data_IF_321844313711
#
_entry.id   IF_321844313711
#
_cell.length_a   1.000
_cell.length_b   1.000
_cell.length_c   1.000
_cell.angle_alpha   90.00
_cell.angle_beta   90.00
_cell.angle_gamma   90.00
#
_symmetry.space_group_name_H-M   'P 1'
#
loop_
_entity.id
_entity.type
_entity.pdbx_description
1 polymer ?
#
# COMPACT_ATOMS: atom_id res chain seq x y z
N UNK A 1 -12.06 -22.43 16.87
CA UNK A 1 -12.56 -21.13 16.63
C UNK A 1 -11.66 -20.85 15.58
N UNK A 2 -12.07 -20.62 14.42
CA UNK A 2 -11.18 -19.81 13.19
C UNK A 2 -10.51 -19.11 13.43
N UNK A 3 -9.31 -18.81 13.32
CA UNK A 3 -7.72 -17.99 14.11
C UNK A 3 -8.24 -16.68 13.21
N UNK A 4 -8.92 -16.67 12.29
CA UNK A 4 -9.13 -15.12 11.60
C UNK A 4 -10.42 -14.90 11.92
N UNK A 5 -11.30 -15.45 12.69
CA UNK A 5 -12.71 -14.86 12.41
C UNK A 5 -12.62 -13.77 13.26
N UNK A 6 -11.73 -12.73 14.08
CA UNK A 6 -12.06 -11.56 14.66
C UNK A 6 -11.44 -10.99 13.49
N UNK A 7 -10.28 -11.10 12.92
CA UNK A 7 -9.31 -9.91 11.95
C UNK A 7 -10.64 -10.19 10.61
N UNK A 8 -11.41 -10.74 10.37
CA UNK A 8 -12.36 -11.00 9.09
C UNK A 8 -13.75 -9.85 9.95
N UNK A 9 -13.87 -9.63 11.19
CA UNK A 9 -14.71 -8.96 11.56
C UNK A 9 -14.88 -7.20 11.85
N UNK A 10 -13.41 -7.34 12.14
CA UNK A 10 -12.29 -5.99 12.07
C UNK A 10 -12.63 -5.56 10.74
N UNK A 11 -12.44 -6.31 9.68
CA UNK A 11 -11.87 -5.52 8.34
C UNK A 11 -13.43 -5.60 7.87
N UNK A 12 -14.61 -6.45 8.01
CA UNK A 12 -15.69 -5.89 7.56
C UNK A 12 -16.42 -4.57 8.24
N UNK A 13 -16.52 -4.45 9.76
CA UNK A 13 -16.32 -3.37 10.22
C UNK A 13 -15.93 -2.00 10.33
N UNK A 14 -14.48 -1.83 10.76
CA UNK A 14 -13.93 -1.32 10.54
C UNK A 14 -12.84 -0.37 9.62
N UNK A 15 -13.33 -1.31 8.87
CA UNK A 15 -12.48 -1.65 7.30
C UNK A 15 -11.02 -2.04 7.45
N UNK A 16 -10.60 -2.58 8.48
CA UNK A 16 -9.12 -2.72 8.49
C UNK A 16 -9.01 -3.81 9.72
N UNK A 17 -7.86 -3.82 9.84
CA UNK A 17 -7.15 -5.36 10.80
C UNK A 17 -5.80 -5.00 10.66
N UNK A 18 -5.40 -5.23 11.96
CA UNK A 18 -3.88 -5.23 12.24
C UNK A 18 -2.84 -6.62 12.30
N UNK A 19 -2.18 -6.70 12.33
CA UNK A 19 -0.99 -8.06 12.46
C UNK A 19 0.12 -7.77 13.18
N UNK A 20 0.23 -7.84 14.16
CA UNK A 20 1.97 -7.40 14.96
C UNK A 20 2.60 -8.49 14.83
N UNK A 21 3.93 -7.86 14.25
CA UNK A 21 4.96 -8.59 13.97
C UNK A 21 5.07 -10.06 12.94
N UNK A 22 3.95 -9.48 12.34
CA UNK A 22 4.18 -10.61 10.87
C UNK A 22 5.22 -10.68 10.31
N UNK A 23 5.78 -9.77 9.86
CA UNK A 23 7.30 -9.76 9.90
C UNK A 23 8.65 -9.56 10.52
N UNK A 24 9.06 -10.71 10.52
CA UNK A 24 10.75 -10.58 11.12
C UNK A 24 11.33 -9.21 11.09
N UNK A 25 12.47 -9.07 11.94
CA UNK A 25 13.24 -7.85 12.32
C UNK A 25 14.34 -8.11 10.97
N UNK A 26 14.46 -9.19 10.80
CA UNK A 26 15.70 -9.54 9.79
C UNK A 26 14.91 -9.61 8.39
N UNK A 27 13.36 -9.82 8.17
CA UNK A 27 13.10 -9.69 6.39
C UNK A 27 12.71 -8.21 6.61
N UNK A 28 12.74 -7.48 7.59
CA UNK A 28 12.04 -5.62 7.60
C UNK A 28 13.54 -5.19 7.27
N UNK A 29 14.26 -5.51 7.84
CA UNK A 29 16.19 -5.16 7.27
C UNK A 29 16.52 -5.39 6.07
N UNK A 30 16.25 -6.68 5.45
CA UNK A 30 16.07 -6.86 4.29
C UNK A 30 15.34 -5.90 3.36
N UNK A 31 13.60 -5.74 3.65
CA UNK A 31 12.99 -5.00 2.63
C UNK A 31 13.87 -3.20 2.59
N UNK A 32 14.44 -2.89 4.23
CA UNK A 32 14.75 -1.76 3.70
C UNK A 32 16.10 -1.29 3.42
N UNK A 33 16.65 -2.16 3.23
CA UNK A 33 18.22 -2.30 2.51
C UNK A 33 17.67 -2.58 1.05
N UNK A 34 16.79 -3.58 0.37
CA UNK A 34 16.59 -2.96 -1.05
C UNK A 34 15.48 -2.25 -1.58
N UNK A 35 14.85 -1.16 -0.86
CA UNK A 35 14.15 -0.19 -1.07
C UNK A 35 15.32 0.63 -1.01
N UNK A 36 16.48 0.84 -0.19
CA UNK A 36 17.05 2.29 -0.41
C UNK A 36 18.13 1.94 -1.23
N UNK A 37 18.39 0.56 -1.47
CA UNK A 37 18.96 0.16 -2.83
C UNK A 37 18.31 1.24 -3.85
N UNK A 38 17.78 0.44 -4.11
CA UNK A 38 16.70 1.27 -5.37
C UNK A 38 16.83 2.50 -5.77
N UNK A 39 15.98 3.07 -4.43
CA UNK A 39 16.04 4.53 -4.30
C UNK A 39 17.16 5.38 -4.30
N UNK A 40 18.08 4.42 -4.15
CA UNK A 40 19.46 5.26 -3.99
C UNK A 40 20.61 5.13 -5.49
N UNK A 41 20.47 4.09 -6.26
CA UNK A 41 21.01 3.80 -7.21
C UNK A 41 20.83 4.04 -8.45
N UNK A 42 19.66 4.95 -8.87
CA UNK A 42 19.27 5.75 -10.17
C UNK A 42 18.42 5.37 -10.89
N UNK A 43 17.83 3.87 -10.58
CA UNK A 43 16.58 3.44 -11.38
C UNK A 43 15.82 4.02 -11.53
N UNK A 44 14.45 4.05 -12.36
CA UNK A 44 13.53 4.12 -12.53
C UNK A 44 12.25 4.37 -11.70
N UNK A 45 12.25 5.40 -10.57
CA UNK A 45 11.28 6.02 -9.99
C UNK A 45 10.76 7.29 -10.15
N UNK A 46 9.49 7.36 -9.55
CA UNK A 46 9.06 8.69 -9.91
C UNK A 46 9.37 9.62 -8.60
N UNK A 47 9.63 11.19 -8.76
CA UNK A 47 9.48 12.05 -7.32
C UNK A 47 8.04 12.46 -7.52
N UNK A 48 7.30 12.18 -6.79
CA UNK A 48 6.06 12.39 -6.10
C UNK A 48 5.74 12.27 -4.54
N UNK A 49 5.21 13.76 -4.43
CA UNK A 49 4.92 14.42 -2.77
C UNK A 49 5.99 14.30 -1.89
N UNK A 50 7.16 15.47 -2.68
CA UNK A 50 8.04 15.51 -1.77
C UNK A 50 8.91 13.76 -1.55
N UNK A 51 8.43 12.80 -1.66
CA UNK A 51 9.11 11.63 -1.73
C UNK A 51 9.37 11.10 -3.15
N UNK A 52 9.81 9.85 -2.88
CA UNK A 52 10.27 9.00 -4.31
C UNK A 52 9.18 7.84 -4.16
N UNK A 53 8.80 7.44 -5.14
CA UNK A 53 7.44 6.50 -5.70
C UNK A 53 7.76 5.36 -6.68
N UNK A 54 7.87 3.95 -6.52
CA UNK A 54 8.09 3.02 -7.41
C UNK A 54 6.78 2.07 -7.34
N UNK A 55 5.85 2.22 -8.31
CA UNK A 55 4.54 1.67 -8.64
C UNK A 55 5.32 0.20 -9.27
N UNK A 56 4.80 -0.99 -9.08
CA UNK A 56 4.77 -2.23 -9.57
C UNK A 56 6.10 -2.62 -8.90
N UNK A 57 6.25 -2.42 -7.91
CA UNK A 57 6.89 -2.40 -6.57
C UNK A 57 7.75 -3.81 -7.38
N UNK A 58 7.12 -5.21 -7.24
CA UNK A 58 7.45 -6.11 -7.19
C UNK A 58 7.82 -6.70 -8.14
N UNK A 59 7.49 -5.84 -9.46
CA UNK A 59 8.14 -6.09 -10.75
C UNK A 59 9.41 -5.68 -10.88
N UNK A 60 9.68 -4.26 -10.07
CA UNK A 60 10.93 -3.60 -10.47
C UNK A 60 11.97 -3.39 -8.76
N UNK A 61 11.85 -4.17 -7.89
CA UNK A 61 12.73 -3.99 -6.82
C UNK A 61 12.49 -5.77 -6.64
N UNK A 62 13.88 -6.50 -7.08
CA UNK A 62 13.85 -8.05 -6.96
C UNK A 62 13.64 -8.12 -5.15
N UNK A 63 14.54 -7.52 -4.57
CA UNK A 63 14.80 -7.85 -3.31
C UNK A 63 13.52 -7.98 -2.28
N UNK A 64 12.54 -7.64 -2.67
CA UNK A 64 11.40 -7.31 -1.79
C UNK A 64 10.42 -8.56 -2.06
N UNK A 65 10.35 -9.28 -3.30
CA UNK A 65 9.44 -10.35 -3.93
C UNK A 65 8.94 -11.34 -3.50
N UNK A 66 10.07 -11.69 -2.53
CA UNK A 66 9.69 -13.10 -1.34
C UNK A 66 9.02 -12.40 -0.35
N UNK A 67 8.58 -11.75 -0.05
CA UNK A 67 6.50 -10.39 0.22
C UNK A 67 5.61 -11.11 0.06
N UNK A 68 5.50 -11.76 -1.17
CA UNK A 68 4.22 -12.63 -2.25
C UNK A 68 4.14 -14.10 -2.13
N UNK A 69 5.60 -14.91 -1.32
CA UNK A 69 5.13 -16.12 -1.06
C UNK A 69 5.30 -16.01 0.38
N UNK A 70 5.69 -14.82 1.25
CA UNK A 70 6.22 -15.01 2.75
C UNK A 70 4.99 -16.16 3.27
N UNK A 71 5.01 -16.53 4.18
CA UNK A 71 3.94 -17.86 4.62
C UNK A 71 2.90 -17.02 5.67
N UNK A 72 3.66 -16.21 6.75
CA UNK A 72 2.43 -15.84 7.28
C UNK A 72 1.55 -14.46 6.15
N UNK A 73 2.20 -14.13 5.39
CA UNK A 73 1.20 -13.25 4.36
C UNK A 73 0.52 -13.97 3.82
N UNK A 74 0.68 -14.92 3.37
CA UNK A 74 -0.09 -16.20 2.56
C UNK A 74 -1.62 -16.56 3.60
N UNK A 75 -1.14 -16.72 4.42
CA UNK A 75 -1.75 -17.18 5.71
C UNK A 75 -2.96 -16.33 6.25
N UNK A 76 -2.51 -15.13 6.22
CA UNK A 76 -3.52 -13.60 6.57
C UNK A 76 -4.06 -13.58 5.42
N UNK A 77 -3.58 -13.40 4.16
CA UNK A 77 -4.23 -13.42 2.74
C UNK A 77 -5.67 -14.49 2.88
N UNK A 78 -5.62 -15.52 2.73
CA UNK A 78 -6.25 -16.38 2.54
C UNK A 78 -7.42 -16.63 3.73
N UNK A 79 -6.88 -16.55 5.30
CA UNK A 79 -7.68 -16.48 6.41
C UNK A 79 -8.38 -15.11 6.28
N UNK A 80 -8.38 -13.88 5.72
CA UNK A 80 -9.03 -12.90 6.08
C UNK A 80 -9.90 -12.46 4.54
N UNK A 81 -9.32 -12.96 3.26
CA UNK A 81 -10.08 -12.55 2.12
C UNK A 81 -10.63 -14.12 1.29
N UNK A 82 -9.59 -15.27 1.74
CA UNK A 82 -10.76 -16.26 1.54
C UNK A 82 -9.75 -16.97 0.07
N UNK A 83 -9.92 -18.45 0.40
CA UNK A 83 -8.73 -19.07 -0.55
C UNK A 83 -8.47 -18.73 -1.74
N UNK A 84 -9.41 -18.34 -2.85
CA UNK A 84 -9.79 -17.77 -3.53
C UNK A 84 -9.28 -16.08 -3.99
N UNK A 85 -8.13 -15.58 -3.07
CA UNK A 85 -7.46 -14.50 -3.23
C UNK A 85 -6.61 -14.42 -4.50
N UNK A 86 -7.31 -13.11 -5.02
CA UNK A 86 -5.96 -12.76 -6.24
C UNK A 86 -5.28 -11.94 -5.95
N UNK A 87 -3.97 -11.29 -6.38
CA UNK A 87 -3.45 -10.18 -6.75
C UNK A 87 -3.77 -9.50 -7.25
N UNK A 88 -4.00 -8.21 -7.48
CA UNK A 88 -4.42 -7.37 -8.53
C UNK A 88 -3.10 -6.17 -9.03
N UNK A 89 -2.24 -6.84 -9.33
CA UNK A 89 -1.48 -6.16 -10.08
C UNK A 89 -0.96 -4.64 -9.59
N UNK A 90 -1.05 -4.36 -7.96
CA UNK A 90 -0.80 -3.28 -7.42
C UNK A 90 0.03 -3.59 -6.95
N UNK A 91 1.28 -2.78 -6.37
CA UNK A 91 2.00 -2.62 -6.02
C UNK A 91 2.84 -1.86 -5.89
N UNK A 92 3.32 -0.82 -4.33
CA UNK A 92 4.19 0.13 -4.91
C UNK A 92 5.17 0.35 -3.42
N UNK A 93 6.18 1.19 -3.85
CA UNK A 93 6.70 1.10 -2.72
C UNK A 93 7.48 2.54 -2.71
N UNK A 94 7.39 2.95 -0.99
CA UNK A 94 7.47 4.72 -1.31
C UNK A 94 8.68 4.71 -0.28
N UNK A 95 9.59 5.85 -0.55
CA UNK A 95 10.44 6.64 0.65
C UNK A 95 10.12 7.67 0.63
N UNK A 96 9.62 8.40 1.78
CA UNK A 96 9.48 10.05 2.44
C UNK A 96 8.45 10.63 1.39
N UNK A 97 7.46 9.90 0.90
CA UNK A 97 6.04 10.30 0.47
C UNK A 97 5.53 11.04 1.08
N UNK A 98 4.96 12.19 1.47
CA UNK A 98 3.84 12.83 1.86
C UNK A 98 2.39 12.52 0.87
N UNK A 99 1.79 12.98 1.86
CA UNK A 99 0.45 12.37 1.46
C UNK A 99 -1.14 13.19 2.49
N UNK A 100 -2.12 13.33 1.31
CA UNK A 100 -3.28 14.08 2.03
C UNK A 100 -4.13 12.85 2.76
N UNK A 101 -5.16 13.44 3.30
CA UNK A 101 -6.35 12.28 3.50
C UNK A 101 -6.95 12.12 2.00
N UNK A 102 -7.13 10.63 1.76
CA UNK A 102 -7.45 10.02 0.25
C UNK A 102 -8.40 8.89 0.72
N UNK A 103 -8.99 8.15 -0.16
CA UNK A 103 -9.49 6.44 -0.17
C UNK A 103 -8.62 6.06 -1.56
N UNK A 104 -7.96 4.95 -1.38
CA UNK A 104 -7.23 4.72 -2.33
C UNK A 104 -7.87 3.85 -4.19
N UNK A 105 -9.00 3.48 -3.78
CA UNK A 105 -9.93 3.21 -4.53
C UNK A 105 -9.84 4.23 -5.95
N UNK A 106 -9.84 5.88 -5.52
CA UNK A 106 -10.23 6.43 -6.30
C UNK A 106 -9.61 6.50 -7.53
N UNK A 107 -10.21 6.82 -8.61
CA UNK A 107 -9.80 6.60 -9.85
C UNK A 107 -9.77 5.56 -10.13
N UNK A 108 -9.91 4.06 -10.00
CA UNK A 108 -9.90 2.59 -9.95
C UNK A 108 -10.95 1.84 -10.04
N UNK A 109 -11.76 2.09 -9.54
CA UNK A 109 -13.35 1.57 -9.61
C UNK A 109 -14.30 2.71 -9.77
N UNK A 110 -15.05 2.98 -10.42
CA UNK A 110 -16.06 3.91 -11.02
C UNK A 110 -17.04 4.10 -9.88
N UNK A 111 -17.48 3.55 -9.53
CA UNK A 111 -18.52 3.46 -7.73
C UNK A 111 -18.57 2.16 -7.69
N UNK A 112 -17.28 1.90 -6.14
CA UNK A 112 -16.87 0.94 -5.42
C UNK A 112 -17.94 1.17 -4.59
N UNK A 113 -19.33 1.64 -4.09
CA UNK A 113 -19.89 1.43 -3.18
C UNK A 113 -21.72 1.03 -3.94
N UNK A 114 -21.23 1.25 -5.31
CA UNK A 114 -22.32 0.17 -5.99
C UNK A 114 -23.06 -0.93 -5.44
N UNK A 115 -24.46 -1.26 -5.37
CA UNK A 115 -25.01 -3.13 -5.76
C UNK A 115 -24.84 -3.35 -6.66
N UNK A 116 -23.84 -3.87 -7.13
CA UNK A 116 -23.08 -4.87 -8.19
C UNK A 116 -24.37 -5.72 -8.11
N UNK A 117 -24.55 -6.31 -9.95
CA UNK A 117 -25.61 -7.64 -9.65
C UNK A 117 -25.19 -8.86 -9.14
N UNK A 118 -26.04 -9.90 -8.01
CA UNK A 118 -25.50 -10.62 -7.33
C UNK A 118 -24.87 -10.50 -5.46
N UNK A 119 -25.28 -8.75 -5.46
CA UNK A 119 -25.10 -8.91 -4.01
C UNK A 119 -23.21 -9.20 -3.68
N UNK A 120 -22.50 -8.96 -4.81
CA UNK A 120 -21.25 -8.93 -4.73
C UNK A 120 -20.55 -8.43 -3.70
N UNK A 121 -19.94 -8.57 -2.22
CA UNK A 121 -19.14 -7.63 -1.68
C UNK A 121 -17.92 -7.16 -2.28
N UNK A 122 -17.99 -5.87 -2.02
CA UNK A 122 -16.62 -4.78 -2.76
C UNK A 122 -15.53 -5.58 -2.81
N UNK A 123 -15.20 -6.32 -1.82
CA UNK A 123 -13.83 -7.11 -1.90
C UNK A 123 -12.56 -7.00 -2.44
N UNK A 124 -12.02 -5.49 -2.56
CA UNK A 124 -10.72 -5.27 -3.00
C UNK A 124 -9.57 -4.18 -1.65
N UNK A 125 -8.52 -5.13 -1.29
CA UNK A 125 -7.98 -4.98 -0.27
C UNK A 125 -6.95 -4.44 -0.44
N UNK A 126 -6.07 -3.76 0.73
CA UNK A 126 -4.09 -3.46 0.53
C UNK A 126 -3.93 -3.77 1.76
N UNK A 127 -2.72 -4.65 1.65
CA UNK A 127 -1.42 -4.62 2.46
C UNK A 127 -0.30 -3.70 2.46
N UNK A 128 -0.41 -3.46 3.95
CA UNK A 128 0.75 -2.76 4.02
C UNK A 128 1.65 -2.82 5.26
N UNK A 129 2.77 -2.52 4.81
CA UNK A 129 4.17 -2.31 5.70
C UNK A 129 4.89 -1.45 5.78
N UNK A 130 4.74 -1.02 7.29
CA UNK A 130 5.54 0.05 7.29
C UNK A 130 7.10 -0.19 7.68
N UNK A 131 8.44 0.48 7.47
CA UNK A 131 9.51 -0.61 7.61
C UNK A 131 10.02 0.18 8.83
N UNK A 132 9.41 0.98 9.72
CA UNK A 132 9.84 1.83 10.83
C UNK A 132 9.19 1.60 11.70
N UNK A 133 9.36 1.70 13.11
CA UNK A 133 8.38 2.02 13.75
C UNK A 133 7.42 4.21 14.19
N UNK A 134 6.70 3.59 14.26
CA UNK A 134 5.91 5.02 14.41
C UNK A 134 4.83 4.76 15.47
N UNK A 135 5.72 4.64 16.81
CA UNK A 135 5.22 5.01 18.08
C UNK A 135 5.10 6.13 18.62
N UNK A 136 6.08 7.07 18.60
CA UNK A 136 6.32 8.21 19.41
C UNK A 136 5.95 9.55 18.31
N UNK A 137 5.32 9.41 17.29
CA UNK A 137 5.00 10.55 16.48
C UNK A 137 3.51 10.14 15.53
N UNK A 138 3.26 11.20 15.14
CA UNK A 138 2.04 11.44 14.18
C UNK A 138 2.40 10.81 12.75
N UNK A 139 3.39 10.45 11.91
CA UNK A 139 3.58 10.79 11.23
C UNK A 139 3.75 8.97 10.41
N UNK A 140 2.80 8.04 11.24
CA UNK A 140 2.76 6.99 10.77
C UNK A 140 1.04 6.49 10.04
N UNK A 141 0.47 6.05 10.32
CA UNK A 141 -0.71 5.58 9.32
C UNK A 141 -1.88 5.97 10.28
N UNK A 142 -2.71 7.33 9.72
CA UNK A 142 -4.48 7.87 10.41
C UNK A 142 -4.93 7.23 9.37
N UNK A 143 -6.24 6.98 10.23
CA UNK A 143 -7.58 6.13 9.24
C UNK A 143 -9.04 6.46 9.97
N UNK A 144 -9.67 6.88 9.43
CA UNK A 144 -11.48 7.13 9.63
C UNK A 144 -11.90 5.29 9.80
N UNK A 145 -12.00 4.73 11.30
CA UNK A 145 -12.88 3.62 11.23
C UNK A 145 -14.09 3.87 10.72
N UNK A 146 -14.27 2.66 10.21
CA UNK A 146 -15.49 2.75 9.86
C UNK A 146 -15.83 3.29 8.18
N UNK A 147 -14.98 4.12 7.95
CA UNK A 147 -15.47 5.29 6.83
C UNK A 147 -15.29 4.45 5.01
N UNK A 148 -14.74 3.20 5.15
CA UNK A 148 -14.97 2.24 3.73
C UNK A 148 -16.26 2.01 3.63
N UNK A 149 -17.44 2.30 4.52
CA UNK A 149 -18.30 1.81 4.28
C UNK A 149 -19.46 2.91 4.01
N UNK A 150 -18.87 4.42 3.75
CA UNK A 150 -19.21 5.49 3.61
C UNK A 150 -18.82 6.19 1.74
N UNK A 151 -19.55 6.53 0.98
CA UNK A 151 -19.40 7.31 -0.19
C UNK A 151 -18.53 8.49 0.26
N UNK A 152 -18.49 9.39 1.51
CA UNK A 152 -17.86 10.52 1.68
C UNK A 152 -16.71 10.66 2.35
N UNK A 153 -15.72 11.55 1.97
CA UNK A 153 -14.77 10.77 2.88
C UNK A 153 -15.02 12.30 4.09
N UNK A 154 -13.61 12.13 5.06
CA UNK A 154 -14.00 13.08 6.50
C UNK A 154 -15.12 12.59 7.52
N UNK A 155 -15.76 11.11 7.22
CA UNK A 155 -16.60 10.32 8.10
C UNK A 155 -15.88 9.48 9.09
N UNK A 156 -16.10 9.35 10.22
CA UNK A 156 -15.78 7.72 11.12
C UNK A 156 -14.69 8.45 12.09
N UNK A 157 -14.46 7.60 13.04
CA UNK A 157 -13.50 7.71 13.97
C UNK A 157 -12.35 8.04 13.48
N UNK A 158 -11.76 8.90 14.11
CA UNK A 158 -10.44 9.15 14.06
C UNK A 158 -9.55 8.35 14.90
N UNK A 159 -8.53 7.52 13.92
CA UNK A 159 -7.69 6.37 14.71
C UNK A 159 -6.26 6.71 14.06
N UNK A 160 -5.17 7.28 15.26
CA UNK A 160 -3.76 6.96 14.66
C UNK A 160 -3.20 5.89 14.95
N UNK A 161 -2.51 5.13 13.97
CA UNK A 161 -2.27 3.71 14.60
C UNK A 161 -0.45 3.68 14.78
N UNK A 162 -0.51 3.06 16.14
CA UNK A 162 1.17 3.37 16.48
C UNK A 162 1.62 2.35 16.38
N UNK A 163 2.33 1.61 14.94
CA UNK A 163 2.85 0.78 14.68
C UNK A 163 4.22 0.49 14.32
N UNK A 164 4.75 -1.11 14.38
CA UNK A 164 6.44 -1.39 14.51
C UNK A 164 7.02 -1.51 13.53
N UNK A 165 7.78 -1.39 13.28
CA UNK A 165 8.54 -2.08 11.47
C UNK A 165 8.63 -3.56 12.15
N UNK A 166 7.47 -4.38 11.30
CA UNK A 166 7.16 -6.02 11.12
C UNK A 166 6.00 -5.90 11.08
N UNK A 167 5.23 -4.72 11.76
CA UNK A 167 3.06 -4.96 11.54
C UNK A 167 3.23 -4.66 10.21
N UNK A 168 1.71 -5.73 9.97
CA UNK A 168 0.94 -5.49 8.46
C UNK A 168 -0.29 -5.22 8.66
N UNK A 169 -0.87 -3.75 7.87
CA UNK A 169 -2.01 -3.60 8.22
C UNK A 169 -3.02 -4.33 6.50
N UNK A 170 -3.96 -4.85 6.87
CA UNK A 170 -4.71 -5.31 6.13
C UNK A 170 -5.97 -4.11 5.92
N UNK A 171 -6.16 -3.22 4.88
CA UNK A 171 -7.44 -2.52 5.23
C UNK A 171 -8.31 -2.55 3.67
N UNK A 172 -9.70 -2.34 3.40
CA UNK A 172 -10.13 -2.14 2.63
C UNK A 172 -9.98 -0.67 1.93
N UNK A 173 -10.23 -0.89 0.64
CA UNK A 173 -9.33 0.55 -0.28
C UNK A 173 -9.87 1.48 -0.40
N UNK A 174 -11.28 1.14 0.25
CA UNK A 174 -12.21 2.64 -0.02
C UNK A 174 -12.25 3.36 1.77
N UNK A 175 -11.11 2.78 2.53
CA UNK A 175 -10.87 3.44 3.84
C UNK A 175 -10.36 4.83 4.13
N UNK A 176 -10.88 5.98 4.16
CA UNK A 176 -10.85 7.15 4.52
C UNK A 176 -9.04 7.17 5.09
N UNK A 177 -7.59 7.56 4.72
CA UNK A 177 -6.48 7.28 5.27
C UNK A 177 -5.97 8.51 5.13
N UNK A 178 -4.92 8.66 5.97
CA UNK A 178 -3.39 9.07 5.32
C UNK A 178 -2.20 8.45 5.95
N UNK A 179 -1.09 8.53 5.02
CA UNK A 179 0.19 8.41 5.24
C UNK A 179 0.85 9.60 6.58
N UNK A 180 1.46 10.06 5.98
CA UNK A 180 2.05 11.49 6.53
C UNK A 180 1.21 12.62 5.86
N UNK A 181 0.97 13.66 7.10
CA UNK A 181 0.48 14.81 6.13
C UNK A 181 1.62 15.88 6.73
N UNK A 182 1.82 16.57 4.82
CA UNK A 182 2.96 17.64 5.05
C UNK A 182 2.69 18.74 6.38
N UNK A 183 4.29 19.40 7.19
CA UNK A 183 3.85 20.32 7.50
C UNK A 183 3.79 21.63 6.86
N UNK A 184 3.90 22.32 7.67
CA UNK A 184 3.79 24.00 7.23
C UNK A 184 4.94 24.02 5.99
N UNK A 185 5.61 23.85 6.42
CA UNK A 185 7.32 24.11 5.77
C UNK A 185 7.17 22.66 4.41
N UNK A 186 6.68 21.96 4.68
CA UNK A 186 6.81 20.40 3.58
C UNK A 186 5.68 21.05 2.65
N UNK A 187 4.29 21.69 3.10
CA UNK A 187 3.17 22.46 2.13
C UNK A 187 3.64 23.36 1.37
N UNK A 188 4.79 24.84 1.79
CA UNK A 188 5.11 25.42 1.03
C UNK A 188 6.03 25.26 -0.03
N UNK A 189 6.81 24.05 0.07
CA UNK A 189 7.68 23.23 -0.74
C UNK A 189 6.92 22.31 -1.91
N UNK A 190 5.85 21.76 -1.35
CA UNK A 190 4.82 20.76 -2.38
C UNK A 190 4.26 22.09 -3.21
N UNK A 191 3.84 23.28 -2.73
CA UNK A 191 3.33 24.14 -3.69
C UNK A 191 4.22 24.86 -4.90
N UNK A 192 5.69 24.42 -4.78
CA UNK A 192 6.57 24.84 -5.72
C UNK A 192 6.72 23.92 -6.92
N UNK A 193 6.50 22.31 -6.53
CA UNK A 193 6.65 21.45 -7.38
C UNK A 193 6.99 20.01 -6.54
N UNK A 194 4.91 19.90 -6.66
CA UNK A 194 4.89 18.30 -6.58
C UNK A 194 5.71 16.97 -6.37
N UNK A 195 6.12 17.01 -7.85
CA UNK A 195 6.80 15.75 -8.70
C UNK A 195 8.25 16.19 -9.66
N UNK A 196 9.21 16.83 -8.41
CA UNK A 196 10.31 17.57 -8.87
C UNK A 196 11.50 17.02 -7.83
N UNK A 197 12.74 16.31 -8.24
CA UNK A 197 13.73 16.21 -7.63
C UNK A 197 14.28 17.41 -7.23
N UNK A 198 14.27 18.49 -7.25
CA UNK A 198 14.71 20.05 -6.67
C UNK A 198 13.91 19.92 -5.17
N UNK A 199 12.52 19.64 -5.42
CA UNK A 199 11.89 20.05 -4.13
C UNK A 199 12.06 18.37 -3.17
N UNK A 200 12.25 17.33 -3.80
CA UNK A 200 12.58 16.07 -2.99
C UNK A 200 14.36 16.38 -2.15
N UNK A 201 15.45 17.02 -3.13
CA UNK A 201 16.61 17.40 -2.13
C UNK A 201 16.67 18.31 -1.19
N UNK A 202 15.68 19.58 -1.40
CA UNK A 202 15.39 20.54 -0.59
C UNK A 202 14.40 19.96 0.89
N UNK A 203 13.52 18.97 0.92
CA UNK A 203 13.13 18.09 1.93
C UNK A 203 13.76 17.59 2.49
N UNK A 204 14.75 16.97 1.91
CA UNK A 204 16.21 15.72 2.00
C UNK A 204 16.79 16.19 3.02
N UNK A 205 17.20 17.56 2.34
CA UNK A 205 18.25 18.32 3.42
C UNK A 205 17.72 18.78 5.18
N UNK A 206 16.41 19.65 4.68
CA UNK A 206 15.83 19.96 5.71
C UNK A 206 15.33 18.61 6.88
N UNK A 207 15.10 17.60 6.08
CA UNK A 207 14.48 16.42 6.99
C UNK A 207 16.33 15.75 7.72
N UNK A 208 16.89 15.75 6.96
CA UNK A 208 18.61 15.55 7.77
C UNK A 208 18.87 16.49 8.69
N UNK A 209 18.89 17.64 8.88
CA UNK A 209 18.82 19.05 9.32
C UNK A 209 18.14 18.77 10.90
N UNK A 210 16.77 18.44 10.30
CA UNK A 210 15.74 18.04 11.96
C UNK A 210 15.89 17.12 12.22
N UNK A 211 16.87 15.15 12.06
CA UNK A 211 16.90 14.38 12.07
C UNK A 211 15.58 13.90 12.72
N UNK A 212 15.38 13.86 11.25
CA UNK A 212 13.50 13.66 10.80
C UNK A 212 14.37 12.30 10.07
N UNK A 213 13.47 10.50 10.60
CA UNK A 213 14.40 9.57 9.94
C UNK A 213 13.30 9.40 8.88
N UNK A 214 13.74 8.73 7.87
CA UNK A 214 13.22 8.12 6.81
C UNK A 214 12.59 7.43 6.90
N UNK A 215 11.09 7.75 6.20
CA UNK A 215 10.26 6.57 5.97
C UNK A 215 9.88 5.77 5.16
N UNK A 216 9.64 4.83 5.17
CA UNK A 216 9.46 3.59 3.78
C UNK A 216 8.20 2.79 4.23
N UNK A 217 7.26 2.62 3.12
CA UNK A 217 6.39 1.20 2.82
C UNK A 217 6.30 0.61 2.02
N UNK A 218 5.66 -0.99 2.01
CA UNK A 218 5.59 -1.11 0.59
C UNK A 218 3.88 -1.59 0.80
N UNK A 219 3.63 -1.69 -0.40
CA UNK A 219 1.88 -1.91 -0.51
C UNK A 219 2.21 -3.11 -1.70
N UNK A 220 0.88 -3.96 -1.31
CA UNK A 220 0.52 -4.76 -2.53
C UNK A 220 -1.20 -4.93 -2.14
N UNK A 221 -1.81 -5.01 -3.73
CA UNK A 221 -2.89 -5.21 -3.89
C UNK A 221 -3.70 -6.53 -3.76
N UNK A 222 -4.46 -6.69 -2.86
CA UNK A 222 -5.54 -8.02 -3.40
C UNK A 222 -6.89 -8.36 -2.70
N UNK A 223 -7.55 -9.23 -3.69
CA UNK A 223 -8.91 -9.04 -3.74
C UNK A 223 -9.56 -10.13 -4.16
N UNK A 224 -10.77 -10.40 -3.95
CA UNK A 224 -11.68 -11.68 -3.72
C UNK A 224 -11.86 -11.47 -5.45
N UNK A 225 -12.46 -12.92 -5.68
CA UNK A 225 -12.97 -12.97 -7.80
C UNK A 225 -14.10 -12.07 -7.87
N UNK A 226 -14.35 -11.11 -8.15
CA UNK A 226 -15.49 -10.05 -8.41
C UNK A 226 -15.39 -8.94 -9.67
N UNK A 227 -16.67 -8.55 -9.61
CA UNK A 227 -16.56 -6.85 -10.84
C UNK A 227 -15.25 -6.01 -10.70
N UNK A 228 -15.77 -5.71 -9.17
CA UNK A 228 -14.98 -4.56 -8.51
C UNK A 228 -13.29 -4.99 -8.77
N UNK A 229 -12.56 -6.00 -8.58
CA UNK A 229 -11.48 -6.88 -8.73
C UNK A 229 -11.23 -6.43 -9.86
N UNK A 230 -11.86 -6.92 -11.18
CA UNK A 230 -11.63 -7.12 -12.51
C UNK A 230 -11.37 -5.86 -12.67
N UNK A 231 -12.22 -4.95 -12.53
CA UNK A 231 -12.17 -3.71 -12.65
C UNK A 231 -10.84 -3.16 -12.13
N UNK A 232 -10.72 -3.19 -10.40
CA UNK A 232 -9.61 -2.45 -10.05
C UNK A 232 -8.50 -2.97 -10.94
N UNK A 233 -8.11 -3.85 -10.67
CA UNK A 233 -6.83 -4.99 -11.94
C UNK A 233 -6.55 -4.20 -13.10
N UNK A 234 -7.89 -4.38 -13.99
CA UNK A 234 -7.54 -3.67 -15.74
C UNK A 234 -6.89 -2.29 -15.36
N UNK A 235 -7.60 -1.08 -14.48
CA UNK A 235 -7.11 0.11 -14.33
C UNK A 235 -5.64 0.17 -13.64
N UNK A 236 -5.01 -0.67 -12.73
CA UNK A 236 -3.85 -0.99 -12.46
C UNK A 236 -2.64 -1.27 -13.51
N UNK A 237 -3.18 -2.20 -14.22
CA UNK A 237 -2.05 -2.62 -15.88
C UNK A 237 -2.59 -1.55 -16.59
N UNK A 238 -3.43 -0.66 -16.62
CA UNK A 238 -3.53 0.34 -17.53
C UNK A 238 -2.19 1.70 -17.13
N UNK A 239 -2.33 1.75 -15.64
CA UNK A 239 -1.26 2.56 -14.87
C UNK A 239 -0.14 1.93 -14.99
N UNK A 240 0.34 0.47 -15.42
CA UNK A 240 1.15 0.21 -15.62
C UNK A 240 1.82 0.70 -16.90
N UNK A 241 1.03 0.36 -17.88
CA UNK A 241 1.05 0.67 -19.12
C UNK A 241 1.63 2.03 -19.65
N UNK A 242 0.62 3.05 -19.03
CA UNK A 242 1.05 4.73 -19.10
C UNK A 242 2.77 4.82 -18.61
N UNK A 243 2.63 4.60 -17.24
CA UNK A 243 3.81 4.83 -16.53
C UNK A 243 5.33 4.33 -16.98
N UNK A 244 5.11 2.93 -17.80
CA UNK A 244 6.45 1.99 -18.43
C UNK A 244 6.15 2.66 -20.20
N UNK A 245 5.53 3.12 -20.32
CA UNK A 245 5.47 3.67 -21.72
C UNK A 245 5.13 1.95 -23.07
N UNK A 246 4.57 1.21 -22.06
CA UNK A 246 4.29 0.05 -23.17
C UNK A 246 2.99 0.08 -23.56
N UNK A 247 2.78 -0.54 -24.43
CA UNK A 247 1.08 -0.96 -25.40
C UNK A 247 0.97 -2.14 -24.03
N UNK A 248 1.73 -3.25 -23.96
CA UNK A 248 1.22 -4.46 -23.35
C UNK A 248 1.77 -4.80 -21.83
N UNK A 249 1.41 -4.64 -20.71
CA UNK A 249 1.67 -4.74 -19.74
C UNK A 249 1.82 -6.65 -19.57
N UNK A 250 2.59 -6.61 -19.03
CA UNK A 250 2.98 -8.54 -18.57
C UNK A 250 3.71 -7.81 -17.46
N UNK A 251 3.08 -9.23 -16.66
CA UNK A 251 3.16 -9.50 -15.47
C UNK A 251 5.35 -10.01 -15.41
N UNK A 252 5.85 -9.42 -14.65
CA UNK A 252 6.96 -10.15 -13.96
C UNK A 252 7.02 -11.51 -13.93
N UNK A 253 8.09 -12.43 -14.61
CA UNK A 253 8.29 -14.28 -14.48
C UNK A 253 8.36 -14.55 -12.92
N UNK A 254 9.31 -13.95 -12.19
CA UNK A 254 9.39 -14.17 -11.15
C UNK A 254 8.30 -14.01 -10.04
N UNK A 255 7.82 -12.99 -10.34
CA UNK A 255 6.46 -12.36 -9.81
C UNK A 255 5.54 -13.67 -9.77
N UNK A 256 4.92 -14.12 -11.13
CA UNK A 256 3.80 -15.05 -11.68
C UNK A 256 4.30 -16.12 -10.71
N UNK A 257 5.79 -16.66 -11.25
CA UNK A 257 5.86 -18.06 -10.48
C UNK A 257 5.49 -18.36 -9.03
N UNK A 258 5.99 -16.87 -8.28
CA UNK A 258 6.24 -17.03 -6.70
C UNK A 258 4.51 -16.74 -6.51
N UNK A 259 3.65 -16.86 -7.69
CA UNK A 259 2.39 -16.50 -6.88
C UNK A 259 1.20 -18.23 -7.62
N UNK A 260 2.09 -18.29 -8.53
CA UNK A 260 1.76 -19.78 -8.92
C UNK A 260 1.96 -20.96 -7.64
N UNK A 261 3.14 -20.52 -6.97
CA UNK A 261 3.62 -21.78 -6.34
C UNK A 261 2.98 -21.55 -5.10
N UNK A 262 2.31 -20.98 -4.72
CA UNK A 262 1.19 -20.41 -3.60
C UNK A 262 -0.52 -20.60 -4.15
N UNK A 263 -0.84 -20.85 -5.42
CA UNK A 263 -2.23 -20.50 -5.72
C UNK A 263 -2.97 -19.49 -5.80
N UNK A 264 -2.32 -18.34 -5.67
CA UNK A 264 -2.71 -16.88 -5.97
C UNK A 264 -2.91 -16.61 -7.20
N UNK A 265 -3.78 -16.30 -7.80
CA UNK A 265 -4.51 -16.06 -9.23
C UNK A 265 -3.72 -14.80 -9.26
N UNK A 266 -3.37 -13.94 -10.60
CA UNK A 266 -3.37 -12.57 -10.81
C UNK A 266 -4.13 -12.28 -12.00
#
# INVERSE_FOLDING_TARGET
MDKFSKNREELQTNGYTLFPGLISPEDIQKLRESCLDYFNNGHNFIYYMGGKTQSDAMSRIPGIRFLLNHPNIVEVLKGCIGDDVRFLHHSDAHLNMLNGWHKDITGYVQDPWENRSGNESFGVYKIAFYLQDHIDNNNGFSLRKGSHARRASGIGELIDLHTKAGDALLFDQRLDHVGQEPNLFERIMLRWGKASDNSYGILQKWRKFNNVKDKMSVFMGFGKPNAFSDEFSANCIARQNRQNNVNSYTINSEVASKLDSIGIKY
#
